data_IF_800823157173
#
_entry.id   IF_800823157173
#
_cell.length_a   1.000
_cell.length_b   1.000
_cell.length_c   1.000
_cell.angle_alpha   90.00
_cell.angle_beta   90.00
_cell.angle_gamma   90.00
#
_symmetry.space_group_name_H-M   'P 1'
#
loop_
_entity.id
_entity.type
_entity.pdbx_description
1 polymer ?
#
# COMPACT_ATOMS: atom_id res chain seq x y z
N UNK A 1 46.94 -3.12 23.82
CA UNK A 1 46.15 -4.06 23.53
C UNK A 1 44.41 -4.01 24.16
N UNK A 2 43.90 -3.08 23.99
CA UNK A 2 42.87 -2.71 25.09
C UNK A 2 41.49 -4.22 24.70
N UNK A 3 41.52 -4.90 26.59
CA UNK A 3 40.30 -5.80 25.86
C UNK A 3 38.95 -4.96 26.35
N UNK A 4 38.36 -4.45 25.52
CA UNK A 4 37.20 -4.02 25.89
C UNK A 4 35.82 -5.26 26.08
N UNK A 5 35.99 -5.61 27.53
CA UNK A 5 34.62 -7.17 27.98
C UNK A 5 33.56 -6.18 27.19
N UNK A 6 32.68 -7.28 26.67
CA UNK A 6 31.12 -6.80 26.32
C UNK A 6 30.48 -7.14 27.45
N UNK A 7 29.67 -6.11 27.81
CA UNK A 7 28.92 -6.03 29.27
C UNK A 7 27.80 -7.02 28.91
N UNK A 8 27.34 -7.91 30.19
CA UNK A 8 26.10 -8.51 29.94
C UNK A 8 24.73 -8.23 29.65
N UNK A 9 24.36 -6.74 29.80
CA UNK A 9 23.65 -6.22 29.27
C UNK A 9 23.40 -5.86 27.49
N UNK A 10 24.94 -5.57 26.93
CA UNK A 10 24.94 -5.56 25.86
C UNK A 10 24.53 -6.82 24.82
N UNK A 11 24.76 -7.99 25.83
CA UNK A 11 24.20 -9.22 25.16
C UNK A 11 23.08 -9.70 25.28
N UNK A 12 22.78 -9.55 26.27
CA UNK A 12 21.09 -9.33 26.46
C UNK A 12 20.26 -8.66 25.59
N UNK A 13 20.61 -7.45 25.12
CA UNK A 13 19.92 -6.78 24.18
C UNK A 13 19.78 -7.40 22.86
N UNK A 14 21.36 -7.73 22.31
CA UNK A 14 21.71 -8.16 21.40
C UNK A 14 21.05 -9.56 20.52
N UNK A 15 20.76 -10.59 22.12
CA UNK A 15 19.75 -11.38 21.91
C UNK A 15 18.28 -11.61 21.97
N UNK A 16 17.57 -10.42 22.49
CA UNK A 16 16.64 -9.84 22.38
C UNK A 16 16.07 -9.60 20.75
N UNK A 17 17.56 -8.64 20.25
CA UNK A 17 17.48 -8.08 18.65
C UNK A 17 16.92 -9.09 17.58
N UNK A 18 18.04 -10.10 17.70
CA UNK A 18 18.15 -11.14 16.77
C UNK A 18 16.99 -12.29 16.99
N UNK A 19 16.21 -12.40 18.02
CA UNK A 19 15.09 -13.11 18.59
C UNK A 19 14.05 -12.52 17.24
N UNK A 20 13.92 -10.97 17.65
CA UNK A 20 12.90 -10.09 17.42
C UNK A 20 13.04 -10.39 15.47
N UNK A 21 14.15 -9.70 15.02
CA UNK A 21 14.18 -10.08 13.71
C UNK A 21 14.14 -11.73 13.24
N UNK A 22 14.16 -12.68 14.10
CA UNK A 22 13.83 -13.88 13.42
C UNK A 22 12.51 -14.72 13.47
N UNK A 23 11.43 -13.70 14.29
CA UNK A 23 10.17 -13.89 14.26
C UNK A 23 9.85 -13.36 12.88
N UNK A 24 9.79 -12.01 13.01
CA UNK A 24 10.03 -11.07 11.24
C UNK A 24 9.77 -12.31 10.31
N UNK A 25 11.46 -12.56 10.31
CA UNK A 25 11.47 -13.06 8.96
C UNK A 25 11.06 -14.81 9.05
N UNK A 26 10.36 -15.40 10.18
CA UNK A 26 9.59 -16.50 10.07
C UNK A 26 7.90 -16.08 9.72
N UNK A 27 7.84 -14.47 10.10
CA UNK A 27 6.48 -14.12 9.71
C UNK A 27 6.15 -13.96 7.78
N UNK A 28 7.74 -13.45 7.34
CA UNK A 28 7.84 -13.26 6.19
C UNK A 28 7.54 -14.54 4.85
N UNK A 29 8.11 -15.26 5.55
CA UNK A 29 8.81 -16.82 5.36
C UNK A 29 7.07 -17.46 5.59
N UNK A 30 6.63 -17.27 5.83
CA UNK A 30 5.28 -18.13 6.52
C UNK A 30 4.13 -17.30 5.21
N UNK A 31 4.28 -15.57 5.16
CA UNK A 31 3.82 -15.42 4.01
C UNK A 31 3.89 -15.80 2.67
N UNK A 32 4.97 -16.14 2.27
CA UNK A 32 5.74 -16.73 1.15
C UNK A 32 5.31 -17.67 1.06
N UNK A 33 5.06 -18.74 2.01
CA UNK A 33 4.68 -19.99 1.70
C UNK A 33 3.28 -20.66 1.32
N UNK A 34 2.04 -19.07 2.32
CA UNK A 34 0.39 -19.16 2.35
C UNK A 34 0.70 -18.64 0.30
N UNK A 35 1.29 -17.83 -0.18
CA UNK A 35 1.51 -17.30 -1.68
C UNK A 35 2.06 -18.81 -2.21
N UNK A 36 2.65 -19.86 -2.15
CA UNK A 36 3.42 -20.95 -2.96
C UNK A 36 2.45 -21.94 -2.88
N UNK A 37 1.42 -21.98 -1.97
CA UNK A 37 0.85 -23.22 -1.91
C UNK A 37 -0.92 -23.15 -2.48
N UNK A 38 -1.18 -22.15 -2.97
CA UNK A 38 -2.68 -22.02 -3.60
C UNK A 38 -2.89 -22.39 -4.79
N UNK A 39 -3.49 -22.73 -5.64
CA UNK A 39 -3.03 -23.39 -7.05
C UNK A 39 -4.24 -22.27 -7.85
N UNK A 40 -3.44 -22.20 -8.67
CA UNK A 40 -4.15 -21.31 -9.93
C UNK A 40 -5.66 -20.71 -10.32
N UNK A 41 -5.83 -19.56 -9.67
CA UNK A 41 -6.73 -18.24 -9.98
C UNK A 41 -6.11 -17.01 -9.13
N UNK A 42 -5.70 -17.18 -8.07
CA UNK A 42 -5.79 -15.87 -7.23
C UNK A 42 -4.08 -15.66 -7.13
N UNK A 43 -3.39 -16.53 -7.52
CA UNK A 43 -1.50 -15.96 -7.01
C UNK A 43 -1.43 -14.84 -7.86
N UNK A 44 -1.38 -14.58 -9.42
CA UNK A 44 -0.83 -13.69 -10.22
C UNK A 44 -1.31 -12.28 -10.50
N UNK A 45 -2.65 -12.51 -10.16
CA UNK A 45 -3.68 -11.37 -10.15
C UNK A 45 -3.47 -10.61 -8.65
N UNK A 46 -2.86 -11.29 -7.76
CA UNK A 46 -2.29 -11.35 -6.08
C UNK A 46 -1.10 -10.36 -6.22
N UNK A 47 -0.31 -11.55 -6.47
CA UNK A 47 0.96 -10.89 -6.65
C UNK A 47 1.15 -9.33 -7.39
N UNK A 48 1.06 -9.42 -8.34
CA UNK A 48 0.86 -8.36 -9.11
C UNK A 48 0.07 -6.93 -8.64
N UNK A 49 -1.30 -7.04 -7.70
CA UNK A 49 -1.56 -6.61 -6.66
C UNK A 49 -0.54 -5.94 -5.38
N UNK A 50 -0.14 -7.03 -5.12
CA UNK A 50 0.59 -6.77 -3.45
C UNK A 50 1.65 -6.02 -4.46
N UNK A 51 2.29 -6.28 -5.52
CA UNK A 51 3.94 -5.69 -6.08
C UNK A 51 3.27 -4.22 -5.94
N UNK A 52 2.56 -4.19 -6.40
CA UNK A 52 2.06 -2.34 -6.83
C UNK A 52 1.32 -1.47 -5.54
N UNK A 53 0.62 -2.15 -4.72
CA UNK A 53 0.58 -1.81 -3.41
C UNK A 53 2.09 -1.62 -2.54
N UNK A 54 3.11 -2.68 -2.52
CA UNK A 54 4.37 -2.47 -1.68
C UNK A 54 5.30 -1.77 -2.37
N UNK A 55 4.92 -1.34 -3.99
CA UNK A 55 5.93 -0.25 -4.67
C UNK A 55 5.58 1.16 -3.92
N UNK A 56 4.22 1.26 -3.85
CA UNK A 56 3.12 2.59 -3.58
C UNK A 56 3.27 3.14 -2.25
N UNK A 57 3.21 2.11 -1.19
CA UNK A 57 3.71 2.00 -0.13
C UNK A 57 5.00 2.45 0.81
N UNK A 58 5.71 1.73 -0.07
CA UNK A 58 7.22 1.95 -0.29
C UNK A 58 7.83 3.62 -0.53
N UNK A 59 6.88 4.07 -1.56
CA UNK A 59 7.23 5.27 -1.87
C UNK A 59 6.57 6.25 -0.64
N UNK A 60 5.95 6.18 -0.14
CA UNK A 60 5.09 7.10 1.16
C UNK A 60 5.66 6.72 2.42
N UNK A 61 6.85 5.77 2.89
CA UNK A 61 7.90 5.62 3.39
C UNK A 61 8.76 6.39 3.04
N UNK A 62 9.43 6.61 1.54
CA UNK A 62 10.99 7.25 1.40
C UNK A 62 10.51 8.37 0.86
N UNK A 63 9.07 8.84 0.81
CA UNK A 63 8.91 10.10 0.17
C UNK A 63 7.92 11.14 1.27
N UNK A 64 8.09 11.74 1.49
CA UNK A 64 6.66 12.90 2.15
C UNK A 64 5.38 12.91 1.02
N UNK A 65 4.45 12.65 1.08
CA UNK A 65 2.97 12.99 0.82
C UNK A 65 2.32 14.87 1.16
N UNK A 66 2.80 15.14 0.23
CA UNK A 66 2.57 16.84 0.51
C UNK A 66 1.30 17.30 0.24
N UNK A 67 0.61 16.77 -1.26
CA UNK A 67 -1.30 16.76 -1.07
C UNK A 67 -1.29 15.20 -1.73
N UNK A 68 -2.68 15.26 -2.24
CA UNK A 68 -3.48 14.54 -3.19
C UNK A 68 -4.71 15.06 -4.22
N UNK A 69 -4.64 14.50 -5.01
CA UNK A 69 -5.80 14.90 -5.83
C UNK A 69 -6.23 13.55 -6.60
N UNK A 70 -7.61 13.67 -6.58
CA UNK A 70 -8.13 12.49 -7.03
C UNK A 70 -9.06 13.22 -8.06
N UNK A 71 -9.14 12.41 -9.27
CA UNK A 71 -9.63 12.99 -10.37
C UNK A 71 -10.74 11.52 -11.40
N UNK A 72 -11.99 11.29 -11.35
CA UNK A 72 -12.85 11.14 -11.88
C UNK A 72 -13.03 11.14 -13.66
N UNK A 73 -12.34 10.75 -14.42
CA UNK A 73 -13.13 11.05 -15.92
C UNK A 73 -13.67 9.61 -16.31
N UNK A 74 -14.22 10.11 -17.81
CA UNK A 74 -14.92 9.34 -18.58
C UNK A 74 -15.09 7.43 -18.30
N UNK A 75 -13.16 6.69 -18.57
CA UNK A 75 -12.85 5.76 -18.68
C UNK A 75 -11.87 5.49 -17.85
N UNK A 76 -11.23 6.46 -17.18
CA UNK A 76 -10.51 6.71 -16.38
C UNK A 76 -10.68 7.00 -14.60
N UNK A 77 -9.56 6.41 -13.62
CA UNK A 77 -9.73 7.39 -12.65
C UNK A 77 -8.24 7.52 -12.52
N UNK A 78 -7.46 8.96 -12.39
CA UNK A 78 -6.35 9.57 -11.68
C UNK A 78 -6.07 9.83 -10.40
N UNK A 79 -5.32 9.34 -9.61
CA UNK A 79 -4.54 9.96 -8.24
C UNK A 79 -3.84 10.68 -8.83
N UNK A 80 -3.47 11.71 -8.29
CA UNK A 80 -1.69 11.92 -8.63
C UNK A 80 -1.50 12.45 -6.75
N UNK A 81 -0.54 11.72 -7.09
CA UNK A 81 0.21 12.06 -5.37
C UNK A 81 1.33 13.03 -5.86
N UNK A 82 1.19 13.81 -5.02
CA UNK A 82 2.24 15.35 -4.59
C UNK A 82 3.63 15.04 -3.80
N UNK A 83 4.01 13.76 -4.13
CA UNK A 83 5.25 13.79 -2.90
C UNK A 83 6.47 14.72 -3.19
N UNK A 84 7.78 14.28 -3.21
CA UNK A 84 8.92 14.75 -3.66
C UNK A 84 8.93 14.84 -5.23
N UNK A 85 8.44 14.02 -5.40
CA UNK A 85 8.13 14.26 -7.04
C UNK A 85 6.65 13.83 -7.66
N UNK A 86 6.20 14.24 -8.23
CA UNK A 86 4.64 13.81 -8.93
C UNK A 86 4.75 12.70 -9.05
N UNK A 87 4.00 11.64 -8.61
CA UNK A 87 3.48 10.55 -8.73
C UNK A 87 2.28 10.22 -9.28
N UNK A 88 1.65 9.33 -10.15
CA UNK A 88 0.29 9.42 -10.72
C UNK A 88 -0.04 8.01 -10.72
N UNK A 89 -0.79 7.10 -10.34
CA UNK A 89 -1.95 6.28 -10.05
C UNK A 89 -3.20 6.62 -11.54
N UNK A 90 -2.75 5.61 -12.40
CA UNK A 90 -3.85 5.69 -13.29
C UNK A 90 -4.64 3.94 -13.91
N UNK A 91 -6.34 4.59 -13.34
CA UNK A 91 -7.17 3.20 -12.89
C UNK A 91 -7.95 3.39 -13.97
N UNK A 92 -7.74 2.18 -15.19
CA UNK A 92 -8.98 2.04 -16.57
C UNK A 92 -9.71 0.83 -15.73
N UNK A 93 -11.26 0.23 -16.24
CA UNK A 93 -11.69 -0.57 -16.28
C UNK A 93 -10.69 -2.19 -15.96
N UNK A 94 -9.73 -2.30 -16.92
CA UNK A 94 -9.06 -3.44 -16.37
C UNK A 94 -7.56 -3.41 -16.24
N UNK A 95 -7.13 -2.06 -16.08
CA UNK A 95 -5.85 -1.72 -15.80
C UNK A 95 -5.04 -0.92 -14.31
N UNK A 96 -4.22 -0.86 -13.95
CA UNK A 96 -3.84 0.00 -13.14
C UNK A 96 -2.33 0.18 -13.49
N UNK A 97 -1.82 1.58 -13.93
CA UNK A 97 -0.59 2.14 -13.90
C UNK A 97 0.26 3.16 -12.99
N UNK A 98 1.74 2.65 -12.15
CA UNK A 98 2.06 3.05 -11.32
C UNK A 98 3.66 3.20 -11.94
N UNK A 99 4.17 4.43 -11.80
CA UNK A 99 5.41 4.76 -12.76
C UNK A 99 5.83 3.82 -13.50
N UNK A 100 4.96 4.19 -14.52
CA UNK A 100 5.14 3.71 -16.62
C UNK A 100 5.08 1.81 -16.24
N UNK A 101 4.71 1.08 -14.97
CA UNK A 101 4.83 -0.27 -14.86
C UNK A 101 2.79 -0.32 -14.92
N UNK A 102 2.51 -0.82 -15.73
CA UNK A 102 1.54 -0.71 -16.30
C UNK A 102 0.69 -2.57 -15.73
N UNK A 103 -0.30 -3.02 -15.06
CA UNK A 103 -0.64 -4.12 -14.57
C UNK A 103 -1.91 -4.07 -15.17
N UNK A 104 -2.19 -5.23 -15.77
CA UNK A 104 -3.37 -6.12 -16.79
C UNK A 104 -3.98 -6.71 -15.70
N UNK A 105 -5.67 -7.07 -15.32
CA UNK A 105 -6.37 -7.78 -14.50
C UNK A 105 -6.39 -9.16 -15.50
N UNK A 106 -5.92 -10.35 -14.83
CA UNK A 106 -5.67 -11.29 -15.72
C UNK A 106 -7.19 -12.15 -15.62
N UNK A 107 -8.00 -12.10 -14.56
CA UNK A 107 -9.31 -13.04 -14.41
C UNK A 107 -10.46 -12.28 -15.36
N UNK A 108 -11.01 -13.25 -16.26
CA UNK A 108 -12.03 -12.91 -16.63
C UNK A 108 -13.16 -12.35 -15.83
N UNK A 109 -13.84 -11.81 -16.64
CA UNK A 109 -15.04 -10.76 -15.42
C UNK A 109 -13.95 -10.00 -14.31
N UNK A 110 -13.17 -9.70 -14.23
CA UNK A 110 -12.80 -8.87 -13.35
C UNK A 110 -12.23 -7.35 -13.53
N UNK A 111 -13.02 -6.33 -12.73
CA UNK A 111 -12.66 -5.31 -12.94
C UNK A 111 -12.53 -4.30 -12.04
N UNK A 112 -11.56 -3.13 -12.20
CA UNK A 112 -11.40 -1.79 -11.19
C UNK A 112 -12.82 -1.02 -11.20
N UNK A 113 -13.12 -0.54 -9.98
CA UNK A 113 -14.08 0.15 -10.36
C UNK A 113 -13.46 1.90 -10.45
N UNK A 114 -13.73 2.52 -10.84
CA UNK A 114 -13.54 3.49 -11.37
C UNK A 114 -14.01 4.75 -10.29
N UNK A 115 -14.58 4.51 -9.20
CA UNK A 115 -14.83 4.76 -7.99
C UNK A 115 -14.37 4.27 -6.85
N UNK A 116 -13.20 5.32 -6.17
CA UNK A 116 -12.54 4.87 -5.23
C UNK A 116 -13.32 5.61 -3.93
N UNK A 117 -12.89 4.41 -2.46
CA UNK A 117 -13.38 5.04 -1.26
C UNK A 117 -12.22 5.67 -0.82
N UNK A 118 -12.45 7.03 -0.32
CA UNK A 118 -11.37 7.76 0.69
C UNK A 118 -11.71 8.18 1.59
N UNK A 119 -11.09 7.73 2.58
CA UNK A 119 -11.08 8.54 4.22
C UNK A 119 -10.21 9.19 4.90
N UNK A 120 -10.73 10.58 5.22
CA UNK A 120 -9.36 11.22 6.09
C UNK A 120 -9.55 10.57 7.56
N UNK A 121 -8.78 10.84 8.20
CA UNK A 121 -8.96 10.24 9.64
C UNK A 121 -8.42 11.05 10.45
N UNK A 122 -8.45 12.07 11.61
CA UNK A 122 -8.16 12.93 12.32
C UNK A 122 -7.62 11.83 13.34
N UNK A 123 -6.39 11.79 13.95
CA UNK A 123 -6.04 11.13 15.08
C UNK A 123 -5.09 12.16 16.19
N UNK A 124 -5.48 11.24 17.68
CA UNK A 124 -4.67 12.00 18.20
C UNK A 124 -3.31 12.64 18.44
N UNK A 125 -2.79 13.38 18.76
CA UNK A 125 -1.05 13.92 18.97
C UNK A 125 -0.44 14.12 17.69
N UNK A 126 -1.42 15.16 16.80
CA UNK A 126 -0.89 15.82 15.71
C UNK A 126 -0.72 14.75 14.57
N UNK A 127 -1.11 13.76 14.14
CA UNK A 127 -1.50 12.78 13.28
C UNK A 127 -2.72 13.00 12.63
N UNK A 128 -2.47 12.45 11.51
CA UNK A 128 -3.70 11.99 10.60
C UNK A 128 -3.43 10.95 9.66
N UNK A 129 -4.30 10.09 9.55
CA UNK A 129 -4.50 8.81 8.74
C UNK A 129 -5.43 9.47 7.46
N UNK A 130 -4.69 8.70 6.06
CA UNK A 130 -5.37 8.84 5.00
C UNK A 130 -5.34 7.37 4.64
N UNK A 131 -6.34 7.01 3.74
CA UNK A 131 -6.43 5.62 3.23
C UNK A 131 -7.56 6.10 2.41
N UNK A 132 -7.26 5.14 0.86
CA UNK A 132 -8.05 5.03 -0.25
C UNK A 132 -7.79 3.85 -0.49
N UNK A 133 -9.38 3.20 -1.20
CA UNK A 133 -9.34 1.77 -1.73
C UNK A 133 -9.90 1.79 -2.94
N UNK A 134 -9.20 1.35 -4.15
CA UNK A 134 -9.66 0.80 -5.44
C UNK A 134 -10.42 -0.49 -5.18
N UNK A 135 -11.94 -0.45 -5.61
CA UNK A 135 -12.41 -1.75 -5.26
C UNK A 135 -12.02 -2.61 -6.58
N UNK A 136 -12.18 -4.11 -6.03
CA UNK A 136 -11.87 -4.96 -7.71
C UNK A 136 -13.26 -5.76 -7.66
N UNK A 137 -13.77 -5.52 -8.74
CA UNK A 137 -15.23 -6.32 -8.97
C UNK A 137 -15.02 -7.18 -9.70
N UNK A 138 -16.02 -7.98 -8.84
CA UNK A 138 -15.81 -9.70 -10.36
C UNK A 138 -17.76 -9.86 -10.35
N UNK A 139 -17.69 -9.97 -11.83
CA UNK A 139 -18.80 -9.95 -12.16
C UNK A 139 -19.73 -8.81 -12.22
N UNK A 140 -18.84 -7.63 -11.55
CA UNK A 140 -19.55 -6.52 -11.85
C UNK A 140 -19.80 -5.94 -9.93
N UNK A 141 -20.06 -6.53 -9.13
CA UNK A 141 -20.12 -6.92 -7.75
C UNK A 141 -18.59 -7.14 -7.01
N UNK A 142 -18.31 -6.15 -6.14
CA UNK A 142 -17.45 -6.17 -4.70
C UNK A 142 -17.47 -7.22 -3.93
N UNK A 143 -17.44 -8.64 -4.29
CA UNK A 143 -17.47 -9.31 -3.15
C UNK A 143 -16.47 -9.52 -2.71
N UNK A 144 -15.58 -9.20 -2.44
CA UNK A 144 -13.85 -9.56 -1.47
C UNK A 144 -13.09 -8.59 -1.60
N UNK A 145 -13.77 -7.30 -0.24
CA UNK A 145 -12.42 -6.73 -0.14
C UNK A 145 -11.10 -6.67 0.30
N UNK A 146 -10.42 -8.16 0.19
CA UNK A 146 -9.02 -8.63 0.45
C UNK A 146 -8.64 -8.01 -1.21
N UNK A 147 -9.38 -8.21 -2.32
CA UNK A 147 -8.80 -8.16 -3.47
C UNK A 147 -8.61 -6.31 -4.01
N UNK A 148 -9.14 -5.37 -2.95
CA UNK A 148 -9.36 -4.37 -2.93
C UNK A 148 -7.68 -3.94 -2.82
N UNK A 149 -7.79 -2.71 -4.22
CA UNK A 149 -6.04 -2.19 -3.88
C UNK A 149 -6.60 -0.86 -2.37
N UNK A 150 -5.56 -1.40 -1.45
CA UNK A 150 -6.06 -0.32 -0.14
C UNK A 150 -4.84 0.01 0.23
N UNK A 151 -4.68 1.54 -0.20
CA UNK A 151 -3.47 2.57 0.01
C UNK A 151 -3.70 3.17 1.61
N UNK A 152 -2.44 3.08 2.66
CA UNK A 152 -2.55 4.02 3.63
C UNK A 152 -1.33 4.67 3.62
N UNK A 153 -1.63 5.93 4.14
CA UNK A 153 -0.40 6.84 4.87
C UNK A 153 -0.70 7.70 5.77
N UNK A 154 0.20 7.69 6.14
CA UNK A 154 0.44 8.47 7.95
C UNK A 154 0.91 9.69 8.25
N UNK A 155 0.62 10.69 7.95
CA UNK A 155 1.14 11.91 8.07
C UNK A 155 0.63 12.92 9.37
N UNK A 156 1.89 14.17 9.50
CA UNK A 156 1.74 14.96 10.65
C UNK A 156 0.86 16.14 9.95
N UNK A 157 -0.02 17.07 10.77
CA UNK A 157 -1.24 17.74 10.91
C UNK A 157 0.14 19.44 10.92
N UNK A 158 1.03 19.69 11.19
CA UNK A 158 1.82 20.54 11.28
C UNK A 158 2.45 20.78 9.64
N UNK A 159 2.51 19.95 8.66
CA UNK A 159 2.56 20.19 7.53
C UNK A 159 1.81 21.28 7.16
N UNK A 160 2.33 21.71 5.98
CA UNK A 160 1.22 22.75 4.70
C UNK A 160 0.85 21.58 3.63
N UNK A 161 -0.24 21.16 4.48
CA UNK A 161 -1.03 19.81 3.34
C UNK A 161 -2.32 19.96 2.45
N UNK A 162 -2.09 19.62 0.95
CA UNK A 162 -3.08 19.54 0.49
C UNK A 162 -4.28 18.42 0.63
N UNK A 163 -5.09 17.50 1.25
CA UNK A 163 -5.68 16.55 1.15
C UNK A 163 -6.84 16.82 0.41
N UNK A 164 -8.20 16.48 -0.12
CA UNK A 164 -9.34 16.30 -0.51
C UNK A 164 -9.83 15.77 1.19
N UNK A 165 -10.79 16.60 1.74
CA UNK A 165 -11.29 16.33 3.38
C UNK A 165 -12.54 15.31 2.93
N UNK A 166 -12.70 15.41 1.65
CA UNK A 166 -14.30 14.48 1.06
C UNK A 166 -13.67 14.15 -0.24
N UNK A 167 -13.91 12.65 -0.54
CA UNK A 167 -14.31 12.58 -2.00
C UNK A 167 -15.46 11.74 -2.35
N UNK A 168 -16.27 12.25 -3.73
CA UNK A 168 -17.86 10.73 -3.49
C UNK A 168 -17.57 11.26 -5.21
N UNK A 169 -18.01 9.48 -5.47
CA UNK A 169 -18.03 9.79 -7.15
C UNK A 169 -19.82 9.72 -6.77
#
# INVERSE_FOLDING_TARGET
MNHKGFTILELLISIALISVVLLLLLKVMMSLEVINHDTSYASDDEIARTEMIKKIEQDFLDYHLNGLTIKKENDSLIIELQLDELKRITVTSNSIMYDDEEYFLKSKNASYDLCLDYEYMDLEQDYYLLTFSIPVLIEGVNTTKQDDLTFTYLGMKNENTSYPSTYTC
#
